data_IF_269979857234
#
_entry.id   IF_269979857234
#
_cell.length_a   1.000
_cell.length_b   1.000
_cell.length_c   1.000
_cell.angle_alpha   90.00
_cell.angle_beta   90.00
_cell.angle_gamma   90.00
#
_symmetry.space_group_name_H-M   'P 1'
#
loop_
_entity.id
_entity.type
_entity.pdbx_description
1 polymer ?
#
# COMPACT_ATOMS: atom_id res chain seq x y z
N UNK A 1 16.56 -0.81 -20.93
CA UNK A 1 16.49 -2.12 -20.13
C UNK A 1 15.27 -2.77 -21.18
N UNK A 2 15.58 -4.32 -20.85
CA UNK A 2 14.88 -5.00 -21.54
C UNK A 2 14.60 -5.90 -20.26
N UNK A 3 13.18 -6.49 -19.60
CA UNK A 3 12.49 -6.97 -18.70
C UNK A 3 12.33 -8.22 -19.36
N UNK A 4 12.30 -9.43 -19.15
CA UNK A 4 11.32 -10.60 -19.41
C UNK A 4 9.98 -11.20 -18.98
N UNK A 5 9.22 -11.42 -19.68
CA UNK A 5 7.76 -11.61 -19.05
C UNK A 5 7.47 -12.99 -19.20
N UNK A 6 8.74 -13.90 -19.30
CA UNK A 6 8.31 -15.43 -19.36
C UNK A 6 7.30 -16.03 -20.57
N UNK A 7 6.78 -17.20 -20.60
CA UNK A 7 5.93 -17.50 -21.73
C UNK A 7 4.68 -16.60 -21.62
N UNK A 8 4.45 -16.19 -23.15
CA UNK A 8 3.28 -15.74 -23.76
C UNK A 8 1.91 -15.88 -22.90
N UNK A 9 1.67 -18.14 -22.96
CA UNK A 9 0.49 -18.38 -21.85
C UNK A 9 0.77 -17.62 -20.71
N UNK A 10 1.80 -17.90 -20.11
CA UNK A 10 2.10 -17.64 -19.10
C UNK A 10 1.84 -16.36 -17.54
N UNK A 11 1.94 -15.08 -18.54
CA UNK A 11 1.95 -14.23 -18.19
C UNK A 11 0.65 -13.92 -17.67
N UNK A 12 0.66 -13.11 -16.37
CA UNK A 12 -0.63 -12.62 -15.52
C UNK A 12 -0.49 -11.17 -14.98
N UNK A 13 -1.19 -10.40 -14.52
CA UNK A 13 -0.78 -8.92 -14.17
C UNK A 13 -0.02 -8.95 -13.53
N UNK A 14 0.51 -10.16 -12.55
CA UNK A 14 1.37 -9.80 -11.15
C UNK A 14 2.65 -10.38 -11.95
N UNK A 15 2.48 -11.21 -13.03
CA UNK A 15 3.78 -10.99 -13.83
C UNK A 15 4.35 -9.40 -14.38
N UNK A 16 3.43 -9.25 -14.80
CA UNK A 16 3.73 -7.55 -15.32
C UNK A 16 4.05 -6.53 -14.36
N UNK A 17 3.81 -6.18 -13.13
CA UNK A 17 3.89 -5.92 -11.95
C UNK A 17 5.48 -6.07 -11.66
N UNK A 18 5.81 -7.63 -11.45
CA UNK A 18 7.30 -7.80 -11.30
C UNK A 18 8.11 -7.64 -12.33
N UNK A 19 7.34 -7.60 -13.45
CA UNK A 19 8.57 -7.31 -14.43
C UNK A 19 9.07 -5.61 -13.90
N UNK A 20 7.92 -5.11 -13.76
CA UNK A 20 8.23 -3.35 -13.59
C UNK A 20 8.76 -3.50 -12.83
N UNK A 21 8.60 -4.02 -11.27
CA UNK A 21 9.57 -3.87 -9.96
C UNK A 21 10.86 -4.43 -10.13
N UNK A 22 11.01 -5.33 -11.22
CA UNK A 22 12.98 -5.77 -11.34
C UNK A 22 13.56 -4.48 -12.24
N UNK A 23 13.14 -4.08 -13.14
CA UNK A 23 13.18 -2.96 -14.20
C UNK A 23 13.62 -1.57 -13.36
N UNK A 24 12.61 -1.12 -12.20
CA UNK A 24 12.83 -0.13 -11.47
C UNK A 24 13.68 -0.30 -10.72
N UNK A 25 13.68 -1.35 -9.81
CA UNK A 25 14.58 -2.28 -9.36
C UNK A 25 16.56 -1.50 -10.13
N UNK A 26 16.54 -2.18 -10.92
CA UNK A 26 18.13 -1.89 -11.97
C UNK A 26 17.96 0.19 -12.78
N UNK A 27 16.67 0.52 -12.45
CA UNK A 27 16.82 2.22 -12.85
C UNK A 27 17.61 2.46 -11.46
N UNK A 28 17.23 2.14 -10.18
CA UNK A 28 17.77 2.79 -9.32
C UNK A 28 19.02 1.82 -8.96
N UNK A 29 19.29 0.87 -8.98
CA UNK A 29 20.94 0.57 -9.12
C UNK A 29 21.67 1.00 -10.26
N UNK A 30 20.88 1.83 -11.36
CA UNK A 30 22.11 2.93 -12.49
C UNK A 30 22.05 3.88 -12.14
N UNK A 31 21.32 4.62 -10.86
CA UNK A 31 21.25 5.51 -10.55
C UNK A 31 20.27 6.61 -12.16
N UNK A 32 19.42 6.11 -12.27
CA UNK A 32 18.50 6.70 -13.59
C UNK A 32 17.50 7.68 -12.49
N UNK A 33 17.48 8.80 -12.99
CA UNK A 33 16.35 9.79 -12.51
C UNK A 33 15.00 9.07 -13.57
N UNK A 34 14.65 8.70 -14.26
CA UNK A 34 13.98 9.08 -15.42
C UNK A 34 13.31 7.94 -15.96
N UNK A 35 12.19 6.76 -15.90
CA UNK A 35 12.36 5.62 -16.88
C UNK A 35 10.71 5.78 -17.79
N UNK A 36 10.95 5.44 -19.03
CA UNK A 36 9.77 5.52 -20.07
C UNK A 36 9.57 4.25 -20.33
N UNK A 37 8.37 3.90 -20.03
CA UNK A 37 7.53 2.61 -20.22
C UNK A 37 6.97 2.43 -21.66
N UNK A 38 7.64 1.68 -22.31
CA UNK A 38 6.95 0.70 -23.48
C UNK A 38 6.45 -0.52 -23.25
N UNK A 39 5.35 -0.88 -23.96
CA UNK A 39 4.30 -1.96 -23.54
C UNK A 39 4.54 -2.73 -24.80
N UNK A 40 4.63 -4.31 -24.89
CA UNK A 40 4.32 -5.19 -25.74
C UNK A 40 2.81 -4.95 -26.07
N UNK A 41 2.63 -5.30 -27.40
CA UNK A 41 0.86 -6.07 -27.78
C UNK A 41 1.30 -7.73 -27.09
N UNK A 42 0.25 -7.41 -26.35
CA UNK A 42 -0.08 -9.10 -25.25
C UNK A 42 -1.62 -9.35 -25.81
N UNK A 43 -1.81 -10.86 -25.83
CA UNK A 43 -3.01 -11.66 -26.44
C UNK A 43 -3.67 -11.50 -25.59
N UNK A 44 -3.36 -11.30 -24.06
CA UNK A 44 -4.51 -11.66 -22.86
C UNK A 44 -4.90 -10.32 -21.91
N UNK A 45 -4.32 -9.44 -22.26
CA UNK A 45 -4.25 -7.62 -21.75
C UNK A 45 -3.99 -6.56 -22.77
N UNK A 46 -5.07 -5.45 -22.57
CA UNK A 46 -5.20 -4.73 -23.17
C UNK A 46 -3.52 -3.66 -23.04
N UNK A 47 -3.53 -2.92 -23.85
CA UNK A 47 -2.31 -2.23 -23.97
C UNK A 47 -2.06 -1.27 -22.61
N UNK A 48 -3.33 -0.64 -22.16
CA UNK A 48 -3.87 0.11 -20.32
C UNK A 48 -3.46 -0.51 -19.58
N UNK A 49 -4.01 -2.24 -19.69
CA UNK A 49 -3.53 -2.84 -18.43
C UNK A 49 -2.46 -3.62 -18.33
N UNK A 50 -1.68 -3.60 -19.60
CA UNK A 50 -0.28 -3.92 -19.42
C UNK A 50 0.52 -2.72 -19.32
N UNK A 51 0.29 -1.63 -19.46
CA UNK A 51 1.01 -0.27 -18.95
C UNK A 51 0.75 -0.12 -17.44
N UNK A 52 -0.41 0.29 -17.12
CA UNK A 52 -0.54 0.42 -15.44
C UNK A 52 0.13 -0.79 -14.78
N UNK A 53 -0.05 -2.13 -14.37
CA UNK A 53 0.47 -2.98 -14.25
C UNK A 53 1.88 -2.50 -13.98
N UNK A 54 2.52 -2.42 -15.32
CA UNK A 54 4.09 -2.19 -15.18
C UNK A 54 4.36 -1.03 -14.58
N UNK A 55 4.19 -0.33 -14.41
CA UNK A 55 3.94 1.45 -13.55
C UNK A 55 3.57 1.00 -11.89
N UNK A 56 2.93 0.47 -11.80
CA UNK A 56 2.69 0.22 -10.57
C UNK A 56 3.65 -0.59 -9.88
N UNK A 57 4.21 -1.62 -10.77
CA UNK A 57 5.20 -2.49 -10.35
C UNK A 57 6.62 -1.67 -10.58
N UNK A 58 7.01 -0.74 -11.27
CA UNK A 58 7.79 0.28 -11.30
C UNK A 58 7.64 1.36 -10.11
N UNK A 59 6.40 1.97 -9.10
CA UNK A 59 6.32 2.44 -8.33
C UNK A 59 6.89 1.39 -7.20
N UNK A 60 6.52 0.42 -7.08
CA UNK A 60 7.07 -0.59 -6.52
C UNK A 60 8.14 -0.73 -5.26
N UNK A 61 9.12 -0.33 -6.43
CA UNK A 61 10.20 -0.45 -6.41
C UNK A 61 11.15 0.72 -5.97
N UNK A 62 10.25 2.16 -5.49
CA UNK A 62 10.44 3.55 -5.08
C UNK A 62 10.16 3.28 -3.83
N UNK A 63 9.59 2.01 -3.22
CA UNK A 63 9.30 1.86 -1.60
C UNK A 63 10.48 1.61 -0.93
N UNK A 64 10.82 2.69 0.09
CA UNK A 64 11.88 1.93 1.39
C UNK A 64 11.25 1.82 2.37
N UNK A 65 11.53 1.56 3.39
CA UNK A 65 11.09 2.10 4.63
C UNK A 65 12.68 1.75 5.68
N UNK A 66 13.20 3.17 5.92
CA UNK A 66 14.22 3.07 6.15
C UNK A 66 14.55 4.43 7.36
N UNK A 67 13.25 4.60 8.32
CA UNK A 67 13.04 5.44 9.52
C UNK A 67 13.96 5.56 10.30
N UNK A 68 14.28 3.72 10.68
CA UNK A 68 15.43 3.57 11.84
C UNK A 68 17.08 3.12 11.42
N UNK A 69 17.44 3.29 10.26
CA UNK A 69 18.21 3.61 9.73
C UNK A 69 19.37 4.95 9.63
N UNK A 70 20.81 4.54 10.31
CA UNK A 70 21.51 5.96 10.16
C UNK A 70 21.78 6.40 8.80
N UNK A 71 22.02 5.83 7.55
CA UNK A 71 22.03 5.48 6.45
C UNK A 71 20.81 5.55 5.29
N UNK A 72 20.09 6.80 4.86
CA UNK A 72 18.79 6.37 4.02
C UNK A 72 19.13 5.98 2.81
N UNK A 73 17.96 4.81 2.22
CA UNK A 73 18.68 4.11 0.53
C UNK A 73 18.58 5.80 -0.15
N UNK A 74 19.16 5.95 -1.25
CA UNK A 74 19.18 6.96 -2.23
C UNK A 74 18.08 6.28 -3.22
N UNK A 75 16.57 6.81 -3.07
CA UNK A 75 15.90 6.75 -4.51
C UNK A 75 16.49 7.53 -5.83
N UNK A 76 16.73 7.14 -6.35
CA UNK A 76 16.70 7.69 -7.97
C UNK A 76 16.06 7.53 -8.42
N UNK A 77 14.64 6.95 -8.55
CA UNK A 77 13.76 6.95 -10.17
C UNK A 77 13.15 7.91 -9.46
N UNK A 78 12.75 9.35 -9.85
CA UNK A 78 12.27 10.25 -9.74
C UNK A 78 11.08 10.04 -10.94
N UNK A 79 10.99 10.38 -11.81
CA UNK A 79 9.75 10.40 -13.12
C UNK A 79 9.73 9.18 -13.78
N UNK A 80 8.77 8.84 -13.68
CA UNK A 80 7.92 7.48 -14.56
C UNK A 80 7.10 7.96 -15.82
N UNK A 81 7.35 8.12 -17.27
CA UNK A 81 6.43 8.09 -18.36
C UNK A 81 6.11 6.77 -18.94
N UNK A 82 4.62 7.15 -20.08
CA UNK A 82 4.54 6.41 -20.65
C UNK A 82 4.09 6.78 -21.81
N UNK A 83 4.90 5.87 -22.80
CA UNK A 83 5.42 6.18 -24.14
C UNK A 83 3.44 6.23 -25.03
N UNK A 84 3.13 7.26 -25.14
CA UNK A 84 2.02 7.27 -26.20
C UNK A 84 1.17 6.34 -27.09
N UNK A 85 2.37 6.14 -27.86
CA UNK A 85 1.84 5.26 -29.09
C UNK A 85 2.27 3.66 -28.70
N UNK A 86 2.57 3.57 -27.28
CA UNK A 86 2.31 2.12 -26.59
C UNK A 86 1.49 1.94 -25.98
N UNK A 87 0.42 2.78 -25.00
CA UNK A 87 -0.62 2.71 -23.96
C UNK A 87 -1.51 2.53 -24.40
N UNK A 88 -1.89 2.58 -25.45
CA UNK A 88 -3.50 2.73 -25.92
C UNK A 88 -4.16 3.63 -25.33
N UNK A 89 -5.32 3.67 -24.79
CA UNK A 89 -6.25 4.79 -24.16
C UNK A 89 -6.16 5.35 -22.78
N UNK A 90 -4.63 4.79 -22.20
CA UNK A 90 -4.45 5.63 -20.62
C UNK A 90 -4.77 6.66 -20.71
N UNK A 91 -5.06 7.20 -19.88
CA UNK A 91 -5.36 8.64 -19.44
C UNK A 91 -4.81 9.14 -18.59
N UNK A 92 -5.10 10.57 -17.72
CA UNK A 92 -4.86 10.99 -16.57
C UNK A 92 -5.78 10.69 -15.51
N UNK A 93 -6.69 9.85 -15.78
CA UNK A 93 -7.55 9.81 -14.42
C UNK A 93 -7.45 8.75 -14.16
N UNK A 94 -6.41 7.73 -15.06
CA UNK A 94 -5.93 5.88 -14.87
C UNK A 94 -4.57 6.16 -13.73
N UNK A 95 -4.19 7.30 -13.95
CA UNK A 95 -2.83 7.76 -13.51
C UNK A 95 -2.88 8.06 -12.08
N UNK A 96 -4.05 9.25 -11.87
CA UNK A 96 -4.38 9.44 -10.50
C UNK A 96 -5.38 7.95 -9.73
N UNK A 97 -6.00 7.69 -10.10
CA UNK A 97 -6.41 6.15 -9.82
C UNK A 97 -5.76 5.20 -9.29
N UNK A 98 -4.45 5.20 -9.97
CA UNK A 98 -3.18 4.03 -9.52
C UNK A 98 -2.50 5.03 -8.47
N UNK A 99 -1.95 6.21 -8.45
CA UNK A 99 -1.58 6.87 -7.83
C UNK A 99 -2.14 7.16 -6.13
N UNK A 100 -3.38 7.48 -6.49
CA UNK A 100 -4.09 7.14 -4.99
C UNK A 100 -4.12 5.77 -4.23
N UNK A 101 -4.25 4.94 -5.46
CA UNK A 101 -4.37 3.69 -4.51
C UNK A 101 -2.47 3.11 -3.96
N UNK A 102 -1.40 3.78 -5.04
CA UNK A 102 -0.54 3.73 -4.13
C UNK A 102 0.16 4.40 -3.21
N UNK A 103 -0.60 5.64 -3.20
CA UNK A 103 -0.48 6.10 -1.62
C UNK A 103 -1.18 5.35 -0.81
N UNK A 104 -2.23 4.85 -0.68
CA UNK A 104 -3.22 3.77 0.12
C UNK A 104 -2.24 2.91 0.90
N UNK A 105 -1.11 1.94 -0.60
CA UNK A 105 -0.11 0.76 -0.29
C UNK A 105 0.93 0.95 0.39
N UNK A 106 1.32 2.20 0.04
CA UNK A 106 2.80 3.17 1.27
C UNK A 106 2.48 3.31 2.64
N UNK A 107 1.07 4.30 2.86
CA UNK A 107 0.17 4.52 4.37
C UNK A 107 0.40 2.79 4.81
N UNK A 108 -0.37 1.89 4.55
CA UNK A 108 -0.23 0.76 5.36
C UNK A 108 1.02 -0.19 5.36
N UNK A 109 1.79 -0.19 4.47
CA UNK A 109 3.30 -0.57 4.43
C UNK A 109 4.28 -0.11 5.56
N UNK A 110 3.69 1.49 5.77
CA UNK A 110 4.44 2.40 6.67
C UNK A 110 3.99 1.67 7.64
N UNK A 111 2.41 1.21 8.01
CA UNK A 111 2.37 1.28 9.53
C UNK A 111 2.80 0.05 9.86
N UNK A 112 2.93 -1.10 8.87
CA UNK A 112 2.87 -2.66 9.06
C UNK A 112 4.86 -2.60 9.25
N UNK A 113 5.11 -1.46 9.26
CA UNK A 113 7.21 -1.65 8.96
C UNK A 113 7.08 -0.79 10.49
N UNK A 114 6.81 0.44 11.11
CA UNK A 114 6.50 0.65 12.35
C UNK A 114 6.25 -0.23 13.68
N UNK A 115 7.82 -0.78 14.35
CA UNK A 115 7.61 -1.49 15.32
C UNK A 115 6.65 -0.63 16.85
N UNK A 116 6.77 -1.76 17.40
CA UNK A 116 5.54 -1.36 18.14
C UNK A 116 5.95 -0.61 19.45
N UNK A 117 7.24 -0.22 19.33
CA UNK A 117 7.51 1.23 20.18
C UNK A 117 6.65 2.60 19.98
N UNK A 118 6.62 2.48 18.43
CA UNK A 118 5.94 3.86 18.10
C UNK A 118 4.91 3.46 17.12
N UNK A 119 4.51 2.52 17.05
CA UNK A 119 3.07 2.17 16.49
C UNK A 119 2.09 1.62 17.93
N UNK A 120 1.58 2.10 18.30
CA UNK A 120 0.77 1.25 19.48
C UNK A 120 -0.60 1.81 19.19
N UNK A 121 -1.82 0.99 20.07
CA UNK A 121 -3.16 1.04 19.81
C UNK A 121 -3.48 3.20 19.47
N UNK A 122 -3.02 3.93 20.28
CA UNK A 122 -3.21 4.81 20.16
C UNK A 122 -3.06 5.87 19.25
N UNK A 123 -1.27 5.57 18.59
CA UNK A 123 -1.06 6.13 17.87
C UNK A 123 -1.25 5.70 16.42
N UNK A 124 -1.73 4.24 16.21
CA UNK A 124 -2.96 4.24 15.19
C UNK A 124 -3.98 4.59 14.98
N UNK A 125 -4.74 4.92 16.06
CA UNK A 125 -6.00 5.43 16.21
C UNK A 125 -5.84 7.05 15.76
N UNK A 126 -4.41 8.08 15.82
CA UNK A 126 -4.26 8.92 15.26
C UNK A 126 -3.88 8.95 13.53
N UNK A 127 -2.94 7.80 13.43
CA UNK A 127 -3.03 7.50 11.88
C UNK A 127 -4.18 7.49 11.13
N UNK A 128 -5.30 6.62 11.72
CA UNK A 128 -6.52 6.80 11.26
C UNK A 128 -7.47 7.84 11.10
N UNK A 129 -7.22 9.16 12.03
CA UNK A 129 -7.91 9.94 12.26
C UNK A 129 -7.60 10.99 11.13
N UNK A 130 -6.68 10.53 10.18
CA UNK A 130 -5.79 11.44 9.45
C UNK A 130 -7.19 11.14 7.73
N UNK A 131 -7.42 10.29 7.71
CA UNK A 131 -7.95 9.41 7.15
C UNK A 131 -9.42 10.31 6.51
N UNK A 132 -9.77 11.17 8.27
CA UNK A 132 -11.18 12.30 7.60
C UNK A 132 -10.80 12.84 6.83
N UNK A 133 -9.47 13.68 6.55
CA UNK A 133 -9.19 14.63 5.63
C UNK A 133 -9.67 14.43 4.09
N UNK A 134 -9.60 12.51 3.82
CA UNK A 134 -10.04 12.14 2.54
C UNK A 134 -11.80 11.52 2.55
N UNK A 135 -12.58 12.02 3.54
CA UNK A 135 -14.04 12.22 3.38
C UNK A 135 -14.34 10.46 4.51
N UNK A 136 -13.45 9.84 5.05
CA UNK A 136 -13.54 8.94 6.02
C UNK A 136 -14.44 9.23 7.00
N UNK A 137 -15.59 8.52 7.55
CA UNK A 137 -16.26 8.87 9.07
C UNK A 137 -14.87 7.99 10.06
N UNK A 138 -14.04 8.44 11.07
CA UNK A 138 -13.29 7.79 11.60
C UNK A 138 -14.23 8.17 13.26
N UNK A 139 -14.28 7.20 14.31
CA UNK A 139 -14.66 7.06 15.37
C UNK A 139 -13.30 5.94 16.32
N UNK A 140 -13.30 6.25 17.23
CA UNK A 140 -12.06 5.79 18.36
C UNK A 140 -13.02 5.43 19.06
N UNK A 141 -12.84 4.17 20.18
CA UNK A 141 -13.45 4.21 21.19
C UNK A 141 -12.14 3.72 22.20
N UNK A 142 -12.70 4.38 23.43
CA UNK A 142 -11.64 3.57 24.65
C UNK A 142 -11.86 2.44 25.22
N UNK A 143 -11.08 2.10 26.38
CA UNK A 143 -11.44 1.36 27.02
C UNK A 143 -12.93 0.93 27.84
N UNK A 144 -13.13 2.50 28.36
CA UNK A 144 -14.51 2.57 28.98
C UNK A 144 -15.58 2.00 27.99
N UNK A 145 -15.38 2.83 26.76
CA UNK A 145 -16.40 2.19 25.95
C UNK A 145 -16.54 0.83 25.31
N UNK A 146 -15.44 0.35 25.05
CA UNK A 146 -15.42 -1.11 24.44
C UNK A 146 -16.33 -1.75 26.18
N UNK A 147 -16.07 -1.25 26.98
CA UNK A 147 -16.28 -1.77 28.13
C UNK A 147 -18.02 -2.02 27.80
N UNK A 148 -18.61 -1.11 27.70
CA UNK A 148 -19.77 -0.63 27.87
C UNK A 148 -20.71 -1.60 26.63
N UNK A 149 -19.73 -1.54 25.58
CA UNK A 149 -20.58 -2.13 24.46
C UNK A 149 -19.99 -3.80 24.24
N UNK A 150 -19.43 -4.42 25.47
CA UNK A 150 -19.74 -6.04 26.32
C UNK A 150 -18.19 -6.76 25.67
N UNK A 151 -17.36 -5.76 24.83
CA UNK A 151 -16.19 -6.68 24.34
C UNK A 151 -15.38 -7.00 25.36
N UNK A 152 -15.85 -7.88 26.11
CA UNK A 152 -15.00 -8.30 27.11
C UNK A 152 -13.86 -9.01 26.68
N UNK A 153 -13.58 -10.03 25.70
CA UNK A 153 -12.80 -11.02 24.71
C UNK A 153 -11.91 -9.60 24.07
N UNK A 154 -11.78 -8.93 23.72
CA UNK A 154 -11.27 -7.42 23.13
C UNK A 154 -10.45 -7.26 24.45
N UNK A 155 -11.14 -6.60 25.25
CA UNK A 155 -10.12 -5.98 26.87
C UNK A 155 -9.34 -7.24 27.20
N UNK A 156 -9.10 -8.79 27.37
CA UNK A 156 -8.77 -9.78 27.67
C UNK A 156 -7.39 -9.64 27.53
N UNK A 157 -7.25 -9.22 26.16
CA UNK A 157 -5.87 -9.33 25.23
C UNK A 157 -5.34 -8.04 25.87
N UNK A 158 -6.11 -6.71 26.14
CA UNK A 158 -5.77 -5.83 26.41
C UNK A 158 -4.25 -5.75 27.69
N UNK A 159 -4.83 -6.60 28.87
CA UNK A 159 -4.72 -6.55 30.77
C UNK A 159 -3.01 -7.02 30.61
N UNK A 160 -2.81 -7.24 29.60
CA UNK A 160 -1.03 -7.47 29.93
C UNK A 160 -0.21 -5.56 29.55
N UNK A 161 -0.74 -5.06 28.81
CA UNK A 161 -0.34 -3.72 28.08
C UNK A 161 -0.60 -2.49 29.49
N UNK A 162 0.54 -1.73 29.09
CA UNK A 162 0.45 -0.38 29.61
C UNK A 162 -0.45 1.03 29.00
N UNK A 163 -0.36 -0.04 27.71
CA UNK A 163 -0.99 1.11 26.50
C UNK A 163 -2.61 0.60 26.67
N UNK A 164 -3.41 1.73 26.56
CA UNK A 164 -4.83 1.45 26.57
C UNK A 164 -5.44 1.06 25.09
N UNK A 165 -6.55 -0.06 25.02
CA UNK A 165 -6.48 -0.46 23.98
C UNK A 165 -7.98 0.35 23.37
N UNK A 166 -7.42 0.62 22.07
CA UNK A 166 -8.56 1.39 20.85
C UNK A 166 -9.20 0.28 20.03
N UNK A 167 -10.49 0.81 19.79
CA UNK A 167 -11.22 0.47 18.74
C UNK A 167 -11.81 1.08 17.68
N UNK A 168 -11.14 0.99 16.82
CA UNK A 168 -11.07 1.94 15.69
C UNK A 168 -12.18 2.01 14.24
N UNK A 169 -13.22 2.37 14.23
CA UNK A 169 -14.36 1.91 13.65
C UNK A 169 -14.11 3.13 11.92
N UNK A 170 -14.33 2.55 11.11
CA UNK A 170 -13.70 3.83 9.89
C UNK A 170 -15.49 3.32 8.97
N UNK A 171 -16.16 4.80 8.30
CA UNK A 171 -16.83 4.04 7.10
C UNK A 171 -16.43 5.04 5.76
N UNK A 172 -16.50 4.33 5.10
CA UNK A 172 -16.57 5.13 3.92
C UNK A 172 -17.61 4.99 2.98
N UNK A 173 -18.94 5.41 3.49
CA UNK A 173 -20.55 5.41 2.38
C UNK A 173 -20.36 6.26 1.80
N UNK A 174 -19.82 6.18 0.77
CA UNK A 174 -20.11 6.98 -0.78
C UNK A 174 -20.59 6.35 -2.05
N UNK A 175 -20.73 4.98 -2.17
CA UNK A 175 -21.09 4.20 -3.05
C UNK A 175 -22.77 3.80 -2.76
N UNK A 176 -23.02 3.23 -3.94
CA UNK A 176 -24.77 2.90 -4.02
C UNK A 176 -24.90 1.19 -3.18
N UNK A 177 -25.66 0.54 -2.95
CA UNK A 177 -25.90 -0.77 -2.06
C UNK A 177 -25.43 -0.83 -1.03
N UNK A 178 -25.08 -2.28 -0.35
CA UNK A 178 -24.81 -2.67 0.72
C UNK A 178 -23.20 -2.57 1.15
N UNK A 179 -22.83 -2.12 2.27
CA UNK A 179 -21.88 -2.05 2.81
C UNK A 179 -21.07 -3.70 3.03
N UNK A 180 -19.71 -3.52 2.25
CA UNK A 180 -18.63 -4.54 2.36
C UNK A 180 -17.85 -4.29 4.01
N UNK A 181 -17.70 -4.48 4.76
CA UNK A 181 -17.34 -4.85 6.04
C UNK A 181 -15.66 -5.57 6.18
N UNK A 182 -14.55 -4.98 6.55
CA UNK A 182 -13.58 -5.32 6.90
C UNK A 182 -13.35 -5.83 8.59
N UNK A 183 -12.68 -6.68 8.51
CA UNK A 183 -12.52 -6.86 10.44
C UNK A 183 -11.02 -7.29 10.43
N UNK A 184 -10.31 -6.18 11.11
CA UNK A 184 -8.59 -6.45 11.35
C UNK A 184 -8.46 -6.55 12.43
N UNK A 185 -7.65 -7.79 12.49
CA UNK A 185 -7.09 -7.68 14.06
C UNK A 185 -5.67 -6.78 14.23
N UNK A 186 -5.95 -5.65 15.13
CA UNK A 186 -4.56 -4.70 14.93
C UNK A 186 -3.73 -5.12 16.80
N UNK A 187 -3.08 -6.40 16.34
CA UNK A 187 -2.13 -6.33 17.70
C UNK A 187 -1.03 -5.68 17.30
N UNK A 188 -0.32 -4.71 17.74
CA UNK A 188 0.95 -3.89 17.75
C UNK A 188 2.06 -4.88 18.05
N UNK A 189 2.01 -5.74 19.02
CA UNK A 189 3.15 -6.60 19.16
C UNK A 189 3.45 -7.70 18.02
N UNK A 190 4.59 -7.67 17.66
CA UNK A 190 5.72 -8.82 16.40
C UNK A 190 5.94 -9.94 16.98
N UNK A 191 4.84 -11.01 16.61
CA UNK A 191 4.73 -12.25 16.92
C UNK A 191 5.49 -13.53 16.22
N UNK A 192 6.21 -13.05 14.94
CA UNK A 192 7.40 -13.48 14.90
C UNK A 192 9.01 -13.65 15.49
N UNK A 193 8.93 -12.95 16.77
CA UNK A 193 9.76 -13.37 17.31
C UNK A 193 9.86 -14.07 18.53
N UNK A 194 8.21 -15.24 18.24
CA UNK A 194 8.39 -16.17 19.28
C UNK A 194 8.98 -18.00 18.84
N UNK A 195 9.91 -17.46 17.95
CA UNK A 195 10.67 -19.14 18.08
C UNK A 195 12.25 -19.14 18.76
#
# INVERSE_FOLDING_TARGET
LLTGLGKPDDITIDTLKVAGLNAGKEANRLKLEKVTVCVPELKNFTRKETALAIIEGLLNSTYNYDNYKKTKCEINLKEITACEDCTGDLNNDDIEELMAKWSGIVFARNLVNTPANDLYPETLANEAMKLKELGVDVKVFGKEEIEKIGMKAYLSVARGSNREPKLIVMEYMKGEGAPISFVGKGLTYDLSLIH
#
